data_IF_710568260571
#
_entry.id   IF_710568260571
#
_cell.length_a   1.000
_cell.length_b   1.000
_cell.length_c   1.000
_cell.angle_alpha   90.00
_cell.angle_beta   90.00
_cell.angle_gamma   90.00
#
_symmetry.space_group_name_H-M   'P 1'
#
loop_
_entity.id
_entity.type
_entity.pdbx_description
1 polymer ?
#
# COMPACT_ATOMS: atom_id res chain seq x y z
N UNK A 1 4.74 -13.65 -72.59
CA UNK A 1 4.15 -12.41 -72.14
C UNK A 1 4.48 -11.66 -71.59
N UNK A 2 4.24 -10.40 -71.98
CA UNK A 2 4.34 -8.96 -71.45
C UNK A 2 5.41 -8.37 -70.31
N UNK A 3 6.29 -7.92 -70.13
CA UNK A 3 6.98 -6.80 -70.71
C UNK A 3 7.40 -5.65 -69.65
N UNK A 4 8.15 -5.04 -70.11
CA UNK A 4 8.95 -3.66 -69.43
C UNK A 4 9.47 -3.71 -67.92
N UNK A 5 11.16 -3.49 -67.74
CA UNK A 5 11.14 -2.21 -67.43
C UNK A 5 10.87 -1.41 -66.28
N UNK A 6 11.49 -1.09 -64.77
CA UNK A 6 12.40 0.32 -64.65
C UNK A 6 13.38 -0.06 -63.56
N UNK A 7 14.63 0.87 -63.80
CA UNK A 7 15.15 0.88 -62.50
C UNK A 7 15.07 1.82 -61.33
N UNK A 8 15.48 1.85 -60.44
CA UNK A 8 15.95 3.14 -59.36
C UNK A 8 17.25 2.89 -59.09
N UNK A 9 18.38 3.62 -59.15
CA UNK A 9 19.66 3.97 -58.56
C UNK A 9 19.08 4.46 -57.17
N UNK A 10 19.78 4.72 -56.07
CA UNK A 10 19.96 5.34 -55.16
C UNK A 10 20.75 4.94 -53.93
N UNK A 11 22.21 5.64 -54.32
CA UNK A 11 23.42 5.49 -53.66
C UNK A 11 23.54 5.38 -52.09
N UNK A 12 24.90 4.86 -52.12
CA UNK A 12 25.65 4.46 -51.05
C UNK A 12 26.20 5.27 -50.14
N UNK A 13 26.70 5.24 -49.49
CA UNK A 13 27.51 6.12 -47.80
C UNK A 13 26.21 6.60 -47.09
N UNK A 14 26.93 6.28 -45.54
CA UNK A 14 27.77 6.35 -44.86
C UNK A 14 27.94 6.97 -43.70
N UNK A 15 28.99 6.14 -42.55
CA UNK A 15 29.48 7.10 -40.82
C UNK A 15 27.99 7.45 -40.59
N UNK A 16 28.18 6.91 -39.29
CA UNK A 16 29.29 6.82 -37.89
C UNK A 16 29.08 5.67 -36.54
N UNK A 17 29.87 5.04 -36.15
CA UNK A 17 29.50 4.52 -34.62
C UNK A 17 29.92 5.57 -33.84
N UNK A 18 28.65 6.24 -32.94
CA UNK A 18 28.98 6.57 -31.94
C UNK A 18 28.25 6.11 -30.83
N UNK A 19 28.99 5.63 -30.03
CA UNK A 19 29.03 5.30 -28.83
C UNK A 19 28.78 6.23 -27.92
N UNK A 20 27.41 6.83 -27.26
CA UNK A 20 27.27 7.59 -26.15
C UNK A 20 26.83 7.01 -25.22
N UNK A 21 27.58 6.99 -24.34
CA UNK A 21 27.26 6.60 -22.94
C UNK A 21 27.11 8.14 -22.35
N UNK A 22 26.13 8.73 -21.85
CA UNK A 22 26.13 9.59 -20.69
C UNK A 22 26.87 8.68 -19.18
N UNK A 23 27.48 9.05 -19.16
CA UNK A 23 28.41 9.87 -17.48
C UNK A 23 27.01 9.58 -16.37
N UNK A 24 27.91 8.98 -15.31
CA UNK A 24 27.56 9.14 -13.82
C UNK A 24 25.55 9.70 -13.68
N UNK A 25 25.06 9.36 -13.53
CA UNK A 25 23.54 9.68 -12.67
C UNK A 25 24.27 9.53 -11.33
N UNK A 26 24.34 10.57 -10.48
CA UNK A 26 25.03 10.58 -8.98
C UNK A 26 23.36 9.58 -8.58
N UNK A 27 23.99 8.45 -7.83
CA UNK A 27 23.00 8.28 -7.06
C UNK A 27 22.42 9.17 -5.44
N UNK A 28 21.53 10.03 -6.07
CA UNK A 28 21.10 10.62 -4.75
C UNK A 28 21.12 9.85 -3.35
N UNK A 29 21.48 10.03 -2.40
CA UNK A 29 21.62 9.98 -1.08
C UNK A 29 19.75 10.51 -1.12
N UNK A 30 19.04 10.04 -1.08
CA UNK A 30 17.86 10.56 -0.21
C UNK A 30 18.08 10.65 1.21
N UNK A 31 18.45 12.22 1.49
CA UNK A 31 17.63 12.11 3.25
C UNK A 31 16.48 12.33 3.01
N UNK A 32 15.80 10.94 3.77
CA UNK A 32 14.72 10.62 3.86
C UNK A 32 14.09 12.68 4.93
N UNK A 33 13.65 13.32 4.81
CA UNK A 33 12.74 13.96 5.83
C UNK A 33 12.23 13.32 6.50
N UNK A 34 12.49 13.22 7.98
CA UNK A 34 11.81 12.46 8.78
C UNK A 34 10.32 13.10 8.46
N UNK A 35 10.14 13.84 8.52
CA UNK A 35 8.73 14.74 9.00
C UNK A 35 7.46 14.38 7.40
N UNK A 36 8.05 13.28 6.75
CA UNK A 36 7.63 12.58 5.80
C UNK A 36 6.61 11.50 6.12
N UNK A 37 7.15 11.12 7.43
CA UNK A 37 6.83 10.12 8.24
C UNK A 37 5.87 10.40 9.21
N UNK A 38 5.30 11.49 9.42
CA UNK A 38 4.58 12.11 9.91
C UNK A 38 2.91 11.70 9.71
N UNK A 39 2.40 11.46 10.73
CA UNK A 39 1.01 11.14 10.38
C UNK A 39 -0.14 12.91 10.29
N UNK A 40 -0.28 12.57 9.14
CA UNK A 40 -1.66 14.06 9.15
C UNK A 40 -2.48 13.74 10.15
N UNK A 41 -3.04 14.35 10.65
CA UNK A 41 -4.35 14.55 11.48
C UNK A 41 -4.24 15.63 12.99
N UNK A 42 -5.53 15.17 13.51
CA UNK A 42 -6.07 16.80 14.57
C UNK A 42 -6.31 15.52 15.78
N UNK A 43 -6.11 14.59 15.68
CA UNK A 43 -6.59 13.85 16.76
C UNK A 43 -5.51 12.11 16.93
N UNK A 44 -5.77 12.35 18.12
CA UNK A 44 -4.45 11.47 18.45
C UNK A 44 -4.94 10.54 19.70
N UNK A 45 -4.83 8.96 19.22
CA UNK A 45 -5.43 8.27 20.57
C UNK A 45 -4.13 7.12 20.46
N UNK A 46 -3.89 6.74 21.92
CA UNK A 46 -2.65 5.93 22.31
C UNK A 46 -2.94 5.55 23.89
N UNK A 47 -2.54 4.85 24.41
CA UNK A 47 -1.58 3.22 23.72
C UNK A 47 -3.24 2.82 23.06
N UNK A 48 -2.97 1.97 21.60
CA UNK A 48 -3.73 1.33 21.26
C UNK A 48 -2.87 0.22 20.54
N UNK A 49 -3.98 -1.08 20.41
CA UNK A 49 -3.39 -2.37 19.85
C UNK A 49 -3.98 -2.37 18.51
N UNK A 50 -2.75 -2.93 18.32
CA UNK A 50 -2.43 -2.84 16.47
C UNK A 50 -2.89 -4.93 16.22
N UNK A 51 -3.06 -5.11 15.46
CA UNK A 51 -3.02 -6.82 15.26
C UNK A 51 -3.69 -6.67 13.68
N UNK A 52 -3.31 -7.97 12.98
CA UNK A 52 -3.28 -8.15 12.05
C UNK A 52 -4.40 -9.13 11.48
N UNK A 53 -4.99 -9.40 10.53
CA UNK A 53 -6.21 -10.01 9.81
C UNK A 53 -5.73 -10.53 8.14
N UNK A 54 -6.08 -11.64 7.56
CA UNK A 54 -5.55 -11.92 6.54
C UNK A 54 -7.02 -12.43 5.52
N UNK A 55 -7.19 -11.91 4.25
CA UNK A 55 -8.58 -12.29 3.82
C UNK A 55 -8.35 -13.96 3.14
N UNK A 56 -9.87 -14.95 3.53
CA UNK A 56 -10.04 -16.11 3.00
C UNK A 56 -10.66 -16.38 1.93
N UNK A 57 -10.10 -16.13 0.86
CA UNK A 57 -10.49 -16.04 -0.87
C UNK A 57 -11.10 -17.31 -0.98
N UNK A 58 -11.22 -18.66 -0.44
CA UNK A 58 -11.36 -20.17 -0.15
C UNK A 58 -12.70 -20.26 0.66
N UNK A 59 -13.23 -18.82 1.28
CA UNK A 59 -14.36 -19.00 1.75
C UNK A 59 -15.41 -18.69 1.23
N UNK A 60 -16.44 -19.29 1.88
CA UNK A 60 -18.62 -19.19 1.10
C UNK A 60 -18.74 -17.72 1.45
N UNK A 61 -18.07 -17.23 2.76
CA UNK A 61 -18.72 -15.55 3.09
C UNK A 61 -17.87 -14.84 2.48
N UNK A 62 -18.20 -14.14 1.82
CA UNK A 62 -18.10 -12.41 0.93
C UNK A 62 -17.56 -12.09 2.13
N UNK A 63 -17.93 -11.84 3.19
CA UNK A 63 -17.05 -10.89 4.28
C UNK A 63 -15.49 -11.40 4.64
N UNK A 64 -15.45 -12.70 4.50
CA UNK A 64 -14.34 -13.07 4.97
C UNK A 64 -13.02 -12.47 4.02
N UNK A 65 -13.39 -11.46 2.75
CA UNK A 65 -12.54 -11.89 1.36
C UNK A 65 -12.51 -10.17 1.15
N UNK A 66 -13.77 -9.70 1.57
CA UNK A 66 -14.40 -8.44 0.81
C UNK A 66 -14.68 -7.52 2.42
N UNK A 67 -14.43 -6.20 2.65
CA UNK A 67 -14.53 -5.20 3.16
C UNK A 67 -16.33 -5.02 3.50
N UNK A 68 -16.50 -4.17 4.49
CA UNK A 68 -17.98 -4.03 4.89
C UNK A 68 -19.04 -3.21 3.66
N UNK A 69 -18.47 -2.77 2.41
CA UNK A 69 -18.73 -2.56 1.30
C UNK A 69 -18.97 -4.04 0.43
N UNK A 70 -18.80 -4.39 0.89
CA UNK A 70 -18.10 -5.81 -0.57
C UNK A 70 -17.46 -5.36 -1.58
N UNK A 71 -16.59 -4.56 -1.13
CA UNK A 71 -15.12 -4.24 -1.89
C UNK A 71 -14.00 -5.03 -1.25
N UNK A 72 -13.39 -5.02 -2.53
CA UNK A 72 -11.75 -5.97 -2.75
C UNK A 72 -10.82 -4.75 -1.56
N UNK A 73 -10.34 -6.08 0.06
CA UNK A 73 -9.58 -5.52 0.86
C UNK A 73 -8.16 -5.52 -0.10
N UNK A 74 -7.67 -4.18 0.36
CA UNK A 74 -6.29 -3.86 0.35
C UNK A 74 -5.58 -4.35 0.68
N UNK A 75 -4.44 -4.94 1.04
CA UNK A 75 -2.99 -5.16 1.86
C UNK A 75 -2.06 -4.77 1.63
N UNK A 76 -1.15 -5.05 3.35
CA UNK A 76 -0.14 -4.20 3.49
C UNK A 76 0.84 -4.13 2.17
N UNK A 77 1.19 -5.37 2.22
CA UNK A 77 2.40 -5.70 1.45
C UNK A 77 1.58 -5.52 0.08
N UNK A 78 1.00 -5.96 -0.90
CA UNK A 78 0.01 -5.27 -1.79
C UNK A 78 0.59 -3.49 -2.05
N UNK A 79 0.10 -2.73 -0.84
CA UNK A 79 0.81 -1.33 -0.89
C UNK A 79 2.05 -0.88 -0.71
N UNK A 80 2.48 -1.88 -0.17
CA UNK A 80 4.41 -1.77 -0.24
C UNK A 80 4.64 -2.10 -1.11
N UNK A 81 4.07 -2.83 -2.40
CA UNK A 81 4.57 -3.10 -4.02
C UNK A 81 4.24 -2.65 -4.72
N UNK A 82 3.49 -0.99 -4.14
CA UNK A 82 3.06 -0.13 -4.99
C UNK A 82 1.84 -0.78 -5.96
N UNK A 83 1.17 -1.80 -5.37
CA UNK A 83 0.20 -2.21 -6.52
C UNK A 83 -1.79 -1.81 -5.71
N UNK A 84 -1.38 -1.81 -4.41
CA UNK A 84 -2.72 -0.58 -3.71
C UNK A 84 -2.26 0.68 -3.50
N UNK A 85 -3.25 1.72 -3.88
CA UNK A 85 -3.53 3.19 -3.51
C UNK A 85 -3.31 3.31 -1.89
N UNK A 86 -3.73 2.32 -1.06
CA UNK A 86 -3.96 2.49 0.56
C UNK A 86 -4.00 1.31 0.87
N UNK A 87 -3.74 0.87 2.73
CA UNK A 87 -4.14 -0.15 3.36
C UNK A 87 -5.67 -0.51 3.60
N UNK A 88 -6.17 -1.59 3.71
CA UNK A 88 -7.71 -1.48 4.21
C UNK A 88 -6.91 -1.78 5.65
N UNK A 89 -7.75 -0.73 6.55
CA UNK A 89 -8.13 -1.39 8.14
C UNK A 89 -9.42 -1.76 8.56
N UNK A 90 -9.53 -2.64 9.70
CA UNK A 90 -11.06 -2.64 10.44
C UNK A 90 -10.98 -2.04 12.02
N UNK A 91 -11.86 -1.24 12.43
CA UNK A 91 -12.10 -1.13 13.08
C UNK A 91 -13.28 -1.33 14.49
N UNK A 92 -13.55 -0.96 15.23
CA UNK A 92 -15.30 -0.86 15.98
C UNK A 92 -15.91 -0.45 15.02
N UNK A 93 -17.27 -1.83 14.77
CA UNK A 93 -18.22 -1.35 13.98
C UNK A 93 -19.00 -0.25 14.63
N UNK A 94 -19.28 -0.01 15.66
CA UNK A 94 -20.21 0.69 16.81
C UNK A 94 -19.70 2.80 17.05
N UNK A 95 -18.17 2.51 16.06
CA UNK A 95 -17.55 4.32 16.04
C UNK A 95 -18.38 4.65 14.57
N UNK A 96 -18.70 3.91 13.77
CA UNK A 96 -19.85 4.37 13.12
C UNK A 96 -18.82 5.59 12.29
N UNK A 97 -17.61 5.59 11.82
CA UNK A 97 -16.54 6.03 10.81
C UNK A 97 -16.71 6.43 9.54
N UNK A 98 -17.07 7.43 9.14
CA UNK A 98 -16.85 7.13 7.38
C UNK A 98 -16.49 6.13 6.68
N UNK A 99 -17.03 5.47 5.72
CA UNK A 99 -16.29 4.85 4.92
C UNK A 99 -15.30 4.92 4.11
N UNK A 100 -14.04 4.60 4.34
CA UNK A 100 -12.58 5.31 4.12
C UNK A 100 -11.98 6.32 4.65
N UNK A 101 -12.45 6.17 5.79
CA UNK A 101 -11.75 7.54 6.74
C UNK A 101 -10.36 7.18 6.82
N UNK A 102 -9.23 8.29 6.51
CA UNK A 102 -7.53 7.93 7.03
C UNK A 102 -7.47 8.07 8.34
N UNK A 103 -6.48 6.77 8.31
CA UNK A 103 -5.80 6.43 9.67
C UNK A 103 -4.06 6.36 9.34
N UNK A 104 -3.67 6.89 10.51
CA UNK A 104 -2.07 6.90 10.48
C UNK A 104 -1.47 6.19 11.99
N UNK A 105 -0.62 5.42 11.54
CA UNK A 105 0.16 5.17 13.05
C UNK A 105 1.89 5.57 12.69
N UNK A 106 2.15 6.50 13.26
CA UNK A 106 3.46 6.75 13.20
C UNK A 106 4.24 5.72 13.31
N UNK A 107 4.39 4.45 14.12
CA UNK A 107 5.36 3.32 14.59
C UNK A 107 5.41 2.60 13.11
N UNK A 108 4.30 2.42 12.17
CA UNK A 108 4.36 1.13 10.79
C UNK A 108 5.10 2.13 9.92
N UNK A 109 5.23 4.01 10.14
CA UNK A 109 5.69 4.61 8.65
C UNK A 109 7.11 4.80 9.01
N UNK A 110 7.93 4.84 10.53
CA UNK A 110 8.94 4.51 10.75
C UNK A 110 9.64 3.33 10.30
N UNK A 111 9.07 2.27 10.08
CA UNK A 111 9.12 0.50 10.49
C UNK A 111 9.48 0.55 8.71
N UNK A 112 8.13 1.22 7.81
CA UNK A 112 8.05 0.60 6.62
C UNK A 112 9.27 1.92 5.71
N UNK A 113 10.42 2.93 6.58
CA UNK A 113 10.48 4.26 6.04
C UNK A 113 9.39 4.57 4.52
N UNK A 114 8.16 4.83 5.05
CA UNK A 114 7.26 4.97 3.86
C UNK A 114 6.08 5.63 4.67
N UNK A 115 5.32 6.69 4.42
CA UNK A 115 4.07 6.94 4.63
C UNK A 115 2.85 6.48 4.26
N UNK A 116 2.08 5.08 4.99
CA UNK A 116 1.65 4.08 4.75
C UNK A 116 0.29 4.36 5.34
N UNK A 117 -0.10 4.76 3.99
CA UNK A 117 -1.79 5.30 3.87
C UNK A 117 -2.41 4.03 4.60
N UNK A 118 -3.01 4.30 5.15
CA UNK A 118 -4.56 3.20 6.29
C UNK A 118 -5.50 4.08 5.69
N UNK A 119 -6.75 3.10 5.69
CA UNK A 119 -8.25 3.45 5.41
C UNK A 119 -9.13 2.69 6.40
N UNK A 120 -10.07 3.28 6.86
CA UNK A 120 -10.83 2.24 7.91
C UNK A 120 -12.10 2.29 6.89
N UNK A 121 -12.04 1.02 6.49
CA UNK A 121 -13.21 0.50 5.15
C UNK A 121 -13.49 -0.72 5.84
N UNK A 122 -13.32 -1.62 7.04
CA UNK A 122 -13.64 -2.99 7.29
C UNK A 122 -14.22 -2.96 8.89
N UNK A 123 -14.80 -3.87 9.42
CA UNK A 123 -15.19 -3.70 10.58
C UNK A 123 -15.57 -5.33 10.97
N UNK A 124 -15.50 -6.09 12.10
CA UNK A 124 -16.01 -7.41 12.18
C UNK A 124 -16.38 -7.43 13.81
N UNK A 125 -17.31 -8.72 14.44
CA UNK A 125 -18.04 -8.06 15.67
C UNK A 125 -16.93 -8.54 16.55
N UNK A 126 -15.54 -8.73 16.46
CA UNK A 126 -14.78 -9.65 17.41
C UNK A 126 -14.08 -8.01 17.71
N UNK A 127 -14.48 -6.88 16.85
CA UNK A 127 -13.55 -5.45 17.20
C UNK A 127 -14.43 -4.85 17.87
N UNK A 128 -16.04 -5.13 18.08
CA UNK A 128 -16.84 -4.98 18.97
C UNK A 128 -16.33 -4.71 20.63
N UNK A 129 -16.71 -3.59 21.01
CA UNK A 129 -15.87 -2.97 22.51
C UNK A 129 -14.94 -2.59 22.45
N UNK A 130 -13.93 -2.33 21.21
CA UNK A 130 -12.52 -1.95 20.66
C UNK A 130 -12.19 -0.57 20.92
N UNK A 131 -13.73 -0.13 20.23
CA UNK A 131 -13.58 1.60 19.91
C UNK A 131 -12.39 1.90 19.50
N UNK A 132 -11.79 3.01 19.89
CA UNK A 132 -10.29 3.95 19.32
C UNK A 132 -9.34 2.94 19.87
N UNK A 133 -9.58 2.17 20.72
CA UNK A 133 -8.23 0.96 21.02
C UNK A 133 -7.59 -0.08 20.10
N UNK A 134 -8.38 -0.39 19.25
CA UNK A 134 -8.03 -1.57 18.53
C UNK A 134 -7.80 -1.16 17.02
N UNK A 135 -6.99 -1.71 16.31
CA UNK A 135 -7.04 -1.54 14.70
C UNK A 135 -6.48 -2.88 13.88
N UNK A 136 -7.30 -3.26 13.27
CA UNK A 136 -6.74 -4.54 12.51
C UNK A 136 -6.17 -4.39 11.18
N UNK A 137 -5.06 -4.64 10.84
CA UNK A 137 -4.13 -4.33 9.63
C UNK A 137 -4.42 -5.30 8.52
N UNK A 138 -5.09 -5.10 7.50
CA UNK A 138 -5.03 -6.46 6.63
C UNK A 138 -3.67 -6.92 5.56
N UNK A 139 -3.30 -8.05 5.84
CA UNK A 139 -2.00 -8.22 5.53
C UNK A 139 -2.39 -9.73 4.56
N UNK A 140 -1.59 -10.35 3.64
CA UNK A 140 -1.61 -11.17 2.36
C UNK A 140 -1.99 -12.42 2.55
N UNK A 141 -1.06 -12.75 3.50
CA UNK A 141 -1.29 -13.78 4.20
C UNK A 141 -1.44 -14.25 5.17
N UNK A 142 -1.69 -15.54 5.86
CA UNK A 142 -1.61 -15.95 7.49
C UNK A 142 -0.01 -15.70 8.22
N UNK A 143 1.14 -16.28 7.16
CA UNK A 143 2.24 -16.09 7.75
C UNK A 143 2.62 -14.82 7.60
N UNK A 144 2.24 -13.60 6.75
CA UNK A 144 2.25 -12.52 7.01
C UNK A 144 1.69 -11.46 8.43
N UNK A 145 0.36 -12.54 8.89
CA UNK A 145 -0.32 -11.95 10.40
C UNK A 145 0.91 -11.98 11.29
N UNK A 146 1.73 -12.96 11.22
CA UNK A 146 2.59 -13.29 12.62
C UNK A 146 3.60 -12.48 12.27
N UNK A 147 3.83 -11.36 11.55
CA UNK A 147 4.66 -10.15 11.69
C UNK A 147 4.62 -9.64 13.12
N UNK A 148 5.85 -8.63 13.73
CA UNK A 148 5.82 -8.37 14.91
C UNK A 148 5.46 -7.35 14.84
N UNK A 149 5.80 -6.18 14.25
CA UNK A 149 5.54 -5.39 13.33
C UNK A 149 3.73 -4.41 13.16
N UNK A 150 2.99 -5.89 12.87
CA UNK A 150 1.53 -5.62 12.91
C UNK A 150 0.75 -6.34 13.93
N UNK A 151 1.65 -6.50 15.02
CA UNK A 151 1.33 -6.98 16.27
C UNK A 151 1.56 -6.28 17.73
N UNK A 152 1.45 -5.21 17.01
CA UNK A 152 1.87 -3.81 18.55
C UNK A 152 0.84 -3.61 19.41
N UNK A 153 1.42 -3.94 20.63
CA UNK A 153 0.21 -3.13 21.90
C UNK A 153 -0.08 -2.27 22.62
N UNK A 154 1.48 -1.60 21.69
CA UNK A 154 1.09 0.10 22.20
C UNK A 154 1.63 0.56 21.12
N UNK A 155 0.56 1.35 20.30
CA UNK A 155 1.15 1.99 19.37
C UNK A 155 -0.07 3.57 19.28
N UNK A 156 0.39 4.82 18.21
CA UNK A 156 -0.42 5.79 18.03
C UNK A 156 -1.29 5.48 17.05
N UNK A 157 -2.35 6.19 17.34
CA UNK A 157 -3.45 5.91 15.94
C UNK A 157 -3.79 7.47 16.01
N UNK A 158 -3.77 8.17 14.55
CA UNK A 158 -3.71 9.50 14.63
C UNK A 158 -5.14 9.41 13.22
N UNK A 159 -6.20 10.12 13.75
CA UNK A 159 -7.50 10.34 12.35
C UNK A 159 -7.53 11.58 12.19
#
# INVERSE_FOLDING_TARGET
>A
MLSLHLGLRLTLIGMTLDILLPVGGKEHNYIFDASELDCPGNVTYGPITLTAYHPLFDSERKRDYLDIENRKLYTLQEYLDNRAPYVTVGMDPDLRLPYGKEACIPELNRHFRRAVRLQVRDTHEDLRGGGYRRVDICVRTQEDSYDDIVNLLQVTLVL
#
